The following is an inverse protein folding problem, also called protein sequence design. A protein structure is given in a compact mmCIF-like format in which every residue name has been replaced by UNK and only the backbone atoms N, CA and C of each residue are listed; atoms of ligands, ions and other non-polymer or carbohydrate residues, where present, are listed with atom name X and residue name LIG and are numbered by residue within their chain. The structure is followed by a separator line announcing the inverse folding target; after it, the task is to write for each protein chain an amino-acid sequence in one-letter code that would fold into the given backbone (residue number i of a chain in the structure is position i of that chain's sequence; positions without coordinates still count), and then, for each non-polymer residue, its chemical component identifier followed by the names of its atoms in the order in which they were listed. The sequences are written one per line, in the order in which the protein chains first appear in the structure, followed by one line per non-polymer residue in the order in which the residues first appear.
data_IF_898606974967
#
_entry.id   IF_898606974967
#
_cell.length_a   1.000
_cell.length_b   1.000
_cell.length_c   1.000
_cell.angle_alpha   90.00
_cell.angle_beta   90.00
_cell.angle_gamma   90.00
#
_symmetry.space_group_name_H-M   'P 1'
#
loop_
_entity.id
_entity.type
_entity.pdbx_description
1 polymer ?
#
# COMPACT_ATOMS: atom_id res chain seq x y z
N UNK A 1 -9.89 -6.33 -11.75
CA UNK A 1 -9.95 -6.23 -10.63
C UNK A 1 -10.19 -6.31 -9.51
N UNK A 2 -8.94 -5.53 -8.72
CA UNK A 2 -8.65 -6.31 -7.46
C UNK A 2 -9.37 -6.08 -6.21
N UNK A 3 -9.49 -7.19 -5.20
CA UNK A 3 -10.27 -6.98 -4.34
C UNK A 3 -10.03 -6.26 -3.22
N UNK A 4 -10.56 -5.75 -2.31
CA UNK A 4 -9.73 -5.21 -1.11
C UNK A 4 -8.88 -5.78 -0.77
N UNK A 5 -8.90 -7.17 -0.19
CA UNK A 5 -8.08 -7.94 0.01
C UNK A 5 -6.93 -8.31 -0.32
N UNK A 6 -6.90 -8.29 -1.53
CA UNK A 6 -5.77 -8.31 -2.52
C UNK A 6 -4.95 -6.90 -2.10
N UNK A 7 -5.51 -5.39 -2.55
CA UNK A 7 -4.89 -4.33 -2.45
C UNK A 7 -4.21 -4.61 -0.85
N UNK A 8 -5.07 -4.83 0.00
CA UNK A 8 -4.49 -4.90 0.99
C UNK A 8 -2.83 -5.43 1.69
N UNK A 9 -3.17 -6.72 1.14
CA UNK A 9 -1.98 -7.86 0.88
C UNK A 9 -0.76 -7.44 -0.02
N UNK A 10 -0.82 -6.91 -1.10
CA UNK A 10 0.14 -6.05 -1.50
C UNK A 10 0.52 -4.86 -0.99
N UNK A 11 -0.20 -4.37 -0.69
CA UNK A 11 -0.04 -3.30 0.18
C UNK A 11 1.38 -2.97 1.58
N UNK A 12 1.28 -4.56 1.99
CA UNK A 12 1.86 -4.92 3.12
C UNK A 12 3.34 -5.29 2.69
N UNK A 13 3.22 -5.82 1.10
CA UNK A 13 4.25 -6.39 0.69
C UNK A 13 5.13 -4.98 0.54
N UNK A 14 4.56 -4.08 -0.30
CA UNK A 14 5.34 -2.94 -0.44
C UNK A 14 6.06 -2.17 0.61
N UNK A 15 4.78 -2.48 1.68
CA UNK A 15 5.69 -1.23 3.19
C UNK A 15 6.89 -2.30 3.79
N UNK A 16 6.79 -3.75 3.39
CA UNK A 16 7.67 -4.48 3.78
C UNK A 16 9.23 -4.15 3.43
N UNK A 17 8.31 -4.08 1.81
CA UNK A 17 9.99 -3.67 0.72
C UNK A 17 10.29 -2.68 1.39
N UNK A 18 9.63 -1.20 1.89
CA UNK A 18 10.35 -0.06 1.76
C UNK A 18 11.16 0.04 3.01
N UNK A 19 10.71 -0.95 4.17
CA UNK A 19 11.00 -0.67 5.27
C UNK A 19 12.49 -1.72 5.60
N UNK A 20 12.34 -2.89 4.69
CA UNK A 20 13.79 -3.76 4.37
C UNK A 20 14.59 -2.90 3.85
N UNK A 21 14.36 -1.97 2.28
CA UNK A 21 15.35 -0.99 2.34
C UNK A 21 15.91 0.01 2.93
N UNK A 22 14.74 0.68 3.68
CA UNK A 22 15.39 1.58 4.69
C UNK A 22 16.62 1.04 5.73
N UNK A 23 16.06 -0.16 6.75
CA UNK A 23 16.50 -0.84 7.51
C UNK A 23 17.68 -1.47 7.50
N UNK A 24 17.83 -2.32 6.02
CA UNK A 24 18.94 -3.34 5.59
C UNK A 24 20.09 -2.17 4.62
N UNK A 25 19.10 -1.02 4.19
CA UNK A 25 20.11 -0.42 3.02
C UNK A 25 20.50 -1.39 2.13
N UNK A 26 19.72 -3.02 1.67
CA UNK A 26 20.10 -3.96 0.76
C UNK A 26 18.84 -3.65 -0.26
N UNK A 27 19.07 -4.42 -1.12
CA UNK A 27 18.03 -4.81 -1.89
C UNK A 27 16.89 -5.84 -1.44
N UNK A 28 15.34 -5.69 -1.78
CA UNK A 28 14.76 -6.67 -1.49
C UNK A 28 13.80 -7.27 -2.42
N UNK A 29 13.84 -8.42 -2.61
CA UNK A 29 13.27 -9.08 -3.74
C UNK A 29 11.86 -9.29 -3.50
N UNK A 30 10.10 -8.79 -4.09
CA UNK A 30 9.32 -9.41 -4.03
C UNK A 30 8.86 -8.99 -5.27
N UNK A 31 7.96 -10.26 -5.33
CA UNK A 31 6.67 -10.37 -6.95
C UNK A 31 7.38 -10.75 -7.54
N UNK A 32 9.10 -11.21 -7.93
CA UNK A 32 9.93 -11.12 -9.22
C UNK A 32 10.41 -10.38 -9.30
N UNK A 33 10.82 -8.80 -8.48
CA UNK A 33 11.21 -7.53 -8.73
C UNK A 33 12.25 -7.61 -7.74
N UNK A 34 13.45 -6.95 -8.00
CA UNK A 34 14.38 -6.09 -7.08
C UNK A 34 14.57 -4.59 -7.05
N UNK A 35 14.49 -4.48 -5.74
CA UNK A 35 14.08 -3.08 -5.00
C UNK A 35 15.31 -2.72 -4.21
N UNK A 36 15.87 -1.79 -5.13
CA UNK A 36 17.47 -1.26 -4.13
C UNK A 36 16.81 0.33 -3.45
N UNK A 37 17.34 0.66 -2.83
CA UNK A 37 17.19 2.53 -2.15
C UNK A 37 16.67 3.02 -3.21
N UNK A 38 17.35 3.39 -4.46
CA UNK A 38 17.05 3.88 -5.31
C UNK A 38 15.69 3.88 -6.09
N UNK A 39 15.42 2.79 -5.65
CA UNK A 39 13.57 2.62 -6.00
C UNK A 39 12.44 2.35 -4.73
N UNK A 40 13.27 3.44 -4.03
CA UNK A 40 12.61 3.97 -2.78
C UNK A 40 10.95 4.54 -3.20
N UNK A 41 11.11 5.72 -4.27
CA UNK A 41 10.25 6.72 -4.60
C UNK A 41 9.12 5.67 -5.83
N UNK A 42 9.85 4.83 -6.26
CA UNK A 42 8.65 4.11 -7.15
C UNK A 42 8.20 3.24 -5.70
N UNK A 43 8.69 2.97 -4.82
CA UNK A 43 8.12 1.82 -3.86
C UNK A 43 6.46 2.66 -3.24
N UNK A 44 7.10 4.18 -2.78
CA UNK A 44 5.96 4.95 -2.25
C UNK A 44 4.84 5.51 -2.94
N UNK A 45 5.21 5.64 -4.11
CA UNK A 45 4.05 5.80 -5.60
C UNK A 45 3.00 4.43 -5.16
N UNK A 46 3.96 3.61 -5.59
CA UNK A 46 2.90 2.52 -5.73
C UNK A 46 2.49 2.13 -4.45
N UNK A 47 3.07 2.54 -2.87
CA UNK A 47 2.09 2.34 -1.32
C UNK A 47 0.96 3.36 -1.88
N UNK A 48 1.06 4.79 -2.39
CA UNK A 48 -0.07 5.70 -2.44
C UNK A 48 -1.10 5.44 -3.38
N UNK A 49 -0.61 4.39 -4.71
CA UNK A 49 -1.52 4.31 -5.25
C UNK A 49 -2.09 3.02 -4.92
N UNK A 50 -1.70 1.84 -4.32
CA UNK A 50 -2.36 0.98 -3.86
C UNK A 50 -3.40 1.97 -2.21
N UNK A 51 -2.85 2.73 -1.49
CA UNK A 51 -3.57 3.20 -1.07
C UNK A 51 -4.88 3.85 -1.39
N UNK A 52 -5.09 4.59 -2.27
CA UNK A 52 -6.10 5.02 -3.25
C UNK A 52 -6.88 3.66 -3.48
N UNK A 53 -6.46 2.91 -4.52
CA UNK A 53 -7.35 1.45 -4.91
C UNK A 53 -7.84 1.60 -3.62
N UNK A 54 -7.18 0.76 -2.47
CA UNK A 54 -8.25 0.48 -1.29
C UNK A 54 -8.91 1.15 -1.22
N UNK A 55 -8.73 2.64 -0.62
CA UNK A 55 -9.87 3.23 -0.50
C UNK A 55 -11.45 3.33 -1.62
N UNK A 56 -10.49 2.97 -2.74
CA UNK A 56 -12.13 2.96 -3.74
C UNK A 56 -12.54 1.34 -3.66
N UNK A 57 -11.70 0.52 -2.94
CA UNK A 57 -12.85 -0.89 -3.35
C UNK A 57 -13.29 -1.15 -1.92
N UNK A 58 -13.30 0.15 -0.72
CA UNK A 58 -13.77 -0.30 0.47
C UNK A 58 -15.15 0.47 0.48
N UNK A 59 -16.17 -0.28 1.53
CA UNK A 59 -17.19 -0.04 0.94
C UNK A 59 -17.39 1.29 1.84
N UNK A 60 -18.27 2.59 1.13
CA UNK A 60 -18.58 3.43 1.70
C UNK A 60 -19.57 4.09 2.78
N UNK A 61 -19.75 3.28 3.10
CA UNK A 61 -21.10 3.19 4.44
C UNK A 61 -20.39 3.38 5.57
N UNK A 62 -19.02 3.00 5.54
CA UNK A 62 -18.51 3.17 7.01
C UNK A 62 -18.48 4.81 7.04
N UNK A 63 -18.01 5.40 6.04
CA UNK A 63 -17.53 6.88 5.99
C UNK A 63 -18.43 7.76 5.92
N UNK A 64 -19.66 6.99 5.32
CA UNK A 64 -20.65 8.14 5.33
C UNK A 64 -21.17 7.89 6.71
N UNK A 65 -21.28 7.05 7.77
CA UNK A 65 -22.35 6.96 8.79
C UNK A 65 -21.63 8.22 9.83
N UNK A 66 -19.76 7.87 9.83
CA UNK A 66 -18.85 8.60 10.32
C UNK A 66 -19.43 10.08 10.84
N UNK A 67 -20.27 10.64 9.22
CA UNK A 67 -20.08 12.05 9.04
C UNK A 67 -21.09 12.51 10.10
N UNK A 68 -22.59 11.60 9.61
CA UNK A 68 -23.77 11.88 10.20
C UNK A 68 -23.82 12.34 11.79
N UNK A 69 -23.39 11.14 12.63
CA UNK A 69 -23.17 11.28 13.88
C UNK A 69 -22.70 12.08 14.24
N UNK A 70 -22.11 12.84 13.71
CA UNK A 70 -21.35 14.07 14.61
C UNK A 70 -22.00 15.07 14.94
N UNK A 71 -22.66 15.41 14.72
CA UNK A 71 -23.33 16.31 14.86
C UNK A 71 -24.00 16.98 15.75
#
# INVERSE_FOLDING_TARGET
MQTAEEIQARLREVREAITAVLTRGQSVTFNGRTYTRAHLEQLRAMEADLRIDLRAATPRRSRFRQVVPRV
#
